data_IF_727187950936
#
_entry.id   IF_727187950936
#
_cell.length_a   1.000
_cell.length_b   1.000
_cell.length_c   1.000
_cell.angle_alpha   90.00
_cell.angle_beta   90.00
_cell.angle_gamma   90.00
#
_symmetry.space_group_name_H-M   'P 1'
#
loop_
_entity.id
_entity.type
_entity.pdbx_description
1 polymer ?
#
# COMPACT_ATOMS: atom_id res chain seq x y z
N UNK A 1 25.34 3.36 15.68
CA UNK A 1 25.92 3.49 14.49
C UNK A 1 24.58 3.85 13.63
N UNK A 2 25.35 5.26 13.00
CA UNK A 2 24.45 6.46 12.12
C UNK A 2 23.63 5.16 11.29
N UNK A 3 22.65 5.09 10.91
CA UNK A 3 21.37 4.65 9.85
C UNK A 3 22.31 5.84 8.73
N UNK A 4 22.07 4.78 7.29
CA UNK A 4 22.55 5.36 5.99
C UNK A 4 21.77 4.64 4.94
N UNK A 5 21.16 4.87 3.89
CA UNK A 5 20.77 4.41 2.84
C UNK A 5 21.86 3.84 2.20
N UNK A 6 22.04 2.88 2.51
CA UNK A 6 23.10 1.81 1.48
C UNK A 6 22.76 1.72 -0.11
N UNK A 7 23.44 2.74 -0.95
CA UNK A 7 23.12 2.83 -2.05
C UNK A 7 23.42 1.61 -3.27
N UNK A 8 24.62 0.71 -2.46
CA UNK A 8 25.06 -0.85 -2.77
C UNK A 8 23.41 -1.56 -2.55
N UNK A 9 23.02 -1.67 -1.24
CA UNK A 9 22.03 -2.32 -0.97
C UNK A 9 20.76 -2.15 -2.14
N UNK A 10 20.05 -1.07 -1.85
CA UNK A 10 19.05 -0.13 -3.05
C UNK A 10 19.50 -0.71 -4.24
N UNK A 11 20.52 -0.53 -4.81
CA UNK A 11 20.57 -1.45 -6.24
C UNK A 11 20.81 -2.67 -6.50
N UNK A 12 21.07 -3.22 -5.67
CA UNK A 12 20.80 -5.02 -5.76
C UNK A 12 19.06 -5.49 -5.23
N UNK A 13 18.24 -4.66 -4.66
CA UNK A 13 17.23 -4.73 -4.31
C UNK A 13 16.28 -3.99 -5.49
N UNK A 14 16.87 -2.86 -6.33
CA UNK A 14 16.10 -2.52 -7.80
C UNK A 14 16.28 -3.75 -8.59
N UNK A 15 17.41 -4.32 -8.72
CA UNK A 15 17.71 -5.36 -9.72
C UNK A 15 17.19 -6.50 -9.74
N UNK A 16 16.15 -6.87 -8.55
CA UNK A 16 15.62 -7.77 -7.95
C UNK A 16 14.44 -8.17 -8.83
N UNK A 17 14.24 -9.18 -10.09
CA UNK A 17 13.05 -9.22 -10.76
C UNK A 17 11.52 -8.73 -10.53
N UNK A 18 11.40 -8.99 -8.95
CA UNK A 18 9.77 -8.64 -8.83
C UNK A 18 9.53 -7.45 -8.77
N UNK A 19 10.78 -6.94 -8.14
CA UNK A 19 11.25 -5.05 -7.90
C UNK A 19 10.98 -4.72 -9.48
N UNK A 20 11.28 -5.44 -10.08
CA UNK A 20 11.68 -4.28 -11.69
C UNK A 20 10.16 -4.81 -12.48
N UNK A 21 10.07 -5.87 -12.06
CA UNK A 21 8.45 -6.52 -12.73
C UNK A 21 7.48 -4.96 -11.96
N UNK A 22 7.39 -5.03 -10.97
CA UNK A 22 6.58 -3.89 -10.37
C UNK A 22 6.64 -2.56 -10.92
N UNK A 23 8.11 -2.41 -10.70
CA UNK A 23 8.10 -0.46 -11.59
C UNK A 23 8.12 -0.43 -12.86
N UNK A 24 7.79 -1.36 -13.44
CA UNK A 24 7.03 -1.90 -14.96
C UNK A 24 5.76 -1.28 -15.02
N UNK A 25 5.00 -2.13 -14.04
CA UNK A 25 3.20 -1.47 -13.62
C UNK A 25 3.22 -0.59 -12.72
N UNK A 26 4.14 -0.10 -12.14
CA UNK A 26 3.91 1.31 -11.37
C UNK A 26 4.20 2.43 -12.58
N UNK A 27 5.25 2.47 -13.61
CA UNK A 27 5.19 3.07 -14.96
C UNK A 27 4.47 3.53 -15.60
N UNK A 28 3.51 1.95 -15.56
CA UNK A 28 1.97 2.06 -16.39
C UNK A 28 1.11 2.97 -15.91
N UNK A 29 0.32 2.87 -14.56
CA UNK A 29 0.12 3.42 -13.45
C UNK A 29 0.82 5.33 -13.70
N UNK A 30 1.08 5.56 -13.04
CA UNK A 30 1.96 6.72 -13.16
C UNK A 30 1.36 7.75 -14.40
N UNK A 31 2.41 6.86 -15.31
CA UNK A 31 1.85 7.58 -16.69
C UNK A 31 0.39 7.86 -17.09
N UNK A 32 -0.88 7.67 -16.30
CA UNK A 32 -1.98 8.23 -16.32
C UNK A 32 -1.82 9.69 -16.26
N UNK A 33 -0.75 10.04 -14.79
CA UNK A 33 -1.18 11.79 -14.96
C UNK A 33 -0.56 12.57 -15.64
N UNK A 34 -0.73 13.62 -15.76
CA UNK A 34 -2.24 14.01 -15.43
C UNK A 34 -3.22 13.87 -15.92
N UNK A 35 -4.34 13.25 -14.82
CA UNK A 35 -5.90 13.00 -15.25
C UNK A 35 -6.15 13.90 -15.96
N UNK A 36 -7.03 13.20 -17.05
CA UNK A 36 -7.08 14.60 -18.38
C UNK A 36 -9.09 14.42 -18.08
N UNK A 37 -10.04 14.23 -17.52
CA UNK A 37 -11.28 14.17 -17.43
C UNK A 37 -11.77 13.72 -16.30
N UNK A 38 -13.15 14.39 -15.94
CA UNK A 38 -13.54 14.20 -14.51
C UNK A 38 -13.97 12.60 -14.11
N UNK A 39 -14.37 12.05 -15.01
CA UNK A 39 -14.38 10.69 -15.01
C UNK A 39 -12.61 9.58 -13.97
N UNK A 40 -11.71 10.18 -14.61
CA UNK A 40 -10.57 9.61 -14.21
C UNK A 40 -10.35 9.92 -12.71
N UNK A 41 -10.65 11.39 -12.47
CA UNK A 41 -10.70 11.62 -11.43
C UNK A 41 -11.50 11.99 -9.94
N UNK A 42 -12.81 11.41 -10.70
CA UNK A 42 -13.88 10.61 -9.75
C UNK A 42 -13.22 9.36 -9.46
N UNK A 43 -12.68 8.49 -10.40
CA UNK A 43 -12.70 6.92 -9.95
C UNK A 43 -11.41 6.98 -9.20
N UNK A 44 -10.34 8.14 -9.58
CA UNK A 44 -9.07 8.45 -8.34
C UNK A 44 -9.69 8.39 -7.13
N UNK A 45 -10.41 9.16 -6.84
CA UNK A 45 -11.06 9.55 -5.83
C UNK A 45 -11.67 8.54 -4.98
N UNK A 46 -12.56 7.79 -5.42
CA UNK A 46 -13.02 6.46 -5.20
C UNK A 46 -12.01 5.68 -4.75
N UNK A 47 -11.16 5.12 -5.37
CA UNK A 47 -10.06 4.13 -5.36
C UNK A 47 -9.22 4.96 -3.81
N UNK A 48 -9.12 6.15 -3.45
CA UNK A 48 -8.56 6.32 -2.34
C UNK A 48 -8.95 6.65 -1.45
N UNK A 49 -10.51 6.51 -1.36
CA UNK A 49 -11.40 6.36 -0.33
C UNK A 49 -11.31 4.70 -0.25
N UNK A 50 -11.34 4.42 -0.59
CA UNK A 50 -11.62 2.58 -0.44
C UNK A 50 -10.08 2.37 -0.13
N UNK A 51 -9.36 2.87 -0.36
CA UNK A 51 -7.56 1.99 -0.29
C UNK A 51 -7.48 2.79 1.26
N UNK A 52 -7.90 4.07 1.87
CA UNK A 52 -8.42 4.33 3.56
C UNK A 52 -8.91 3.16 4.08
N UNK A 53 -10.16 3.66 3.67
CA UNK A 53 -10.93 2.03 4.49
C UNK A 53 -10.60 0.75 4.24
N UNK A 54 -9.75 0.34 3.66
CA UNK A 54 -9.09 -0.93 3.31
C UNK A 54 -7.83 -1.15 4.26
N UNK A 55 -7.09 -0.01 4.69
CA UNK A 55 -6.21 0.26 5.19
C UNK A 55 -7.00 0.47 6.79
N UNK A 56 -7.85 1.00 7.11
CA UNK A 56 -8.73 1.19 8.57
C UNK A 56 -9.16 -0.44 9.19
N UNK A 57 -9.59 -1.24 8.23
CA UNK A 57 -9.71 -2.32 8.27
C UNK A 57 -8.54 -3.46 8.71
N UNK A 58 -7.42 -3.06 7.92
CA UNK A 58 -5.86 -4.21 8.51
C UNK A 58 -5.31 -3.47 9.78
N UNK A 59 -5.99 -2.33 10.25
CA UNK A 59 -5.34 -1.83 11.70
C UNK A 59 -6.45 -2.52 12.16
N UNK A 60 -7.80 -2.05 12.40
CA UNK A 60 -8.68 -3.19 13.24
C UNK A 60 -8.67 -4.36 13.59
N UNK A 61 -8.31 -5.11 12.43
CA UNK A 61 -7.70 -6.20 12.38
C UNK A 61 -6.66 -7.17 13.05
N UNK A 62 -5.62 -5.87 12.98
CA UNK A 62 -4.51 -6.30 13.44
C UNK A 62 -4.65 -6.26 15.22
N UNK A 63 -5.28 -5.02 15.50
CA UNK A 63 -5.26 -4.44 16.97
C UNK A 63 -6.76 -5.67 17.49
N UNK A 64 -7.53 -6.27 17.09
CA UNK A 64 -8.40 -7.27 17.94
C UNK A 64 -8.32 -8.79 17.03
N UNK A 65 -7.04 -8.86 16.65
CA UNK A 65 -6.64 -9.88 16.55
C UNK A 65 -6.80 -11.11 15.63
N UNK A 66 -7.14 -10.30 14.07
CA UNK A 66 -8.53 -10.99 13.21
C UNK A 66 -10.00 -11.43 13.64
N UNK A 67 -9.95 -10.48 14.62
CA UNK A 67 -11.40 -10.68 15.08
C UNK A 67 -12.55 -10.89 13.10
N UNK A 68 -13.36 -11.73 13.44
CA UNK A 68 -14.14 -11.96 12.13
C UNK A 68 -15.32 -10.96 12.22
N UNK A 69 -15.54 -9.81 13.22
CA UNK A 69 -16.28 -9.27 13.45
C UNK A 69 -16.40 -7.83 13.22
N UNK A 70 -15.16 -7.51 12.16
CA UNK A 70 -14.21 -6.73 11.80
C UNK A 70 -14.45 -6.72 10.08
N UNK A 71 -15.62 -6.00 9.16
CA UNK A 71 -16.17 -6.07 7.91
C UNK A 71 -16.07 -5.22 7.25
N UNK A 72 -16.52 -5.53 5.80
CA UNK A 72 -16.09 -4.31 4.79
C UNK A 72 -16.90 -3.35 5.05
N UNK A 73 -17.91 -3.75 5.40
CA UNK A 73 -19.22 -3.07 5.61
C UNK A 73 -19.15 -1.68 6.83
N UNK A 74 -18.89 -2.60 7.84
CA UNK A 74 -18.25 -2.00 9.46
C UNK A 74 -17.56 -0.75 9.42
N UNK A 75 -16.26 -1.46 8.00
CA UNK A 75 -15.60 -0.14 7.88
C UNK A 75 -15.59 1.22 7.07
N UNK A 76 -16.50 0.92 5.82
CA UNK A 76 -16.90 2.07 5.09
C UNK A 76 -18.37 2.63 5.84
N UNK A 77 -18.97 2.24 6.94
CA UNK A 77 -19.78 2.86 7.75
C UNK A 77 -19.15 3.60 8.69
N UNK A 78 -18.13 3.31 8.89
CA UNK A 78 -17.09 4.49 10.35
C UNK A 78 -16.56 5.71 9.73
N UNK A 79 -16.16 5.15 8.57
CA UNK A 79 -15.81 5.85 7.27
C UNK A 79 -16.49 7.20 7.14
N UNK A 80 -17.69 6.91 6.82
CA UNK A 80 -18.80 7.78 6.89
C UNK A 80 -19.51 8.60 7.84
N UNK A 81 -18.86 8.40 9.25
CA UNK A 81 -18.94 8.88 9.82
C UNK A 81 -20.18 8.31 10.97
N UNK A 82 -19.83 6.61 10.93
CA UNK A 82 -21.24 6.29 11.82
C UNK A 82 -20.40 5.85 12.75
N UNK A 83 -20.70 6.59 14.01
CA UNK A 83 -20.06 5.93 15.54
C UNK A 83 -20.73 4.98 16.45
N UNK A 84 -22.32 4.30 15.97
CA UNK A 84 -22.68 3.31 16.31
C UNK A 84 -23.83 2.51 14.80
N UNK A 85 -23.31 1.16 14.82
CA UNK A 85 -23.57 0.47 13.63
C UNK A 85 -24.69 -0.64 14.39
N UNK A 86 -25.43 -0.80 13.66
CA UNK A 86 -27.01 -2.02 14.27
C UNK A 86 -25.87 -2.94 13.77
N UNK A 87 -25.79 -4.37 15.23
CA UNK A 87 -25.27 -5.15 15.44
C UNK A 87 -23.91 -5.18 15.17
N UNK A 88 -23.12 -4.26 15.09
CA UNK A 88 -21.68 -3.82 15.39
C UNK A 88 -21.49 -3.59 16.65
N UNK A 89 -20.38 -4.72 17.17
CA UNK A 89 -20.02 -4.33 18.62
C UNK A 89 -19.24 -2.92 18.51
N UNK A 90 -19.38 -2.41 19.48
CA UNK A 90 -19.28 -1.10 19.72
C UNK A 90 -17.49 -1.32 20.01
N UNK A 91 -16.61 -2.07 20.73
CA UNK A 91 -15.17 -2.23 20.28
C UNK A 91 -14.64 -2.30 19.28
N UNK A 92 -15.80 -2.73 18.09
CA UNK A 92 -14.94 -2.96 16.56
C UNK A 92 -14.78 -1.58 16.04
N UNK A 93 -16.23 -0.71 16.71
CA UNK A 93 -16.54 0.39 15.85
C UNK A 93 -15.44 1.55 16.61
N UNK A 94 -14.63 1.59 17.61
CA UNK A 94 -13.66 2.69 18.45
C UNK A 94 -12.61 1.64 17.19
N UNK A 95 -12.21 0.31 17.20
CA UNK A 95 -11.05 0.18 16.31
C UNK A 95 -10.98 0.73 15.33
N UNK A 96 -12.16 1.48 14.25
CA UNK A 96 -11.81 1.03 13.19
C UNK A 96 -11.83 2.90 13.42
N UNK A 97 -12.46 3.89 14.44
CA UNK A 97 -12.24 5.15 14.73
C UNK A 97 -10.49 5.55 14.66
N UNK A 98 -10.45 4.83 16.16
CA UNK A 98 -8.82 4.80 16.21
C UNK A 98 -7.67 4.93 15.10
N UNK A 99 -8.13 3.37 13.92
CA UNK A 99 -7.69 3.22 12.34
C UNK A 99 -7.65 4.18 11.39
N UNK A 100 -8.60 5.14 11.63
CA UNK A 100 -9.14 5.97 10.95
C UNK A 100 -8.18 7.54 11.02
N UNK A 101 -8.03 7.86 12.62
CA UNK A 101 -7.68 8.62 13.28
C UNK A 101 -6.27 8.81 13.18
N UNK A 102 -5.15 7.38 12.94
CA UNK A 102 -3.84 7.15 12.89
C UNK A 102 -4.06 7.17 10.88
N UNK A 103 -4.57 6.87 10.43
CA UNK A 103 -4.31 7.09 9.04
C UNK A 103 -4.48 8.74 8.95
N UNK A 104 -5.44 9.10 9.20
CA UNK A 104 -5.74 10.66 8.66
C UNK A 104 -4.62 11.70 9.31
N UNK A 105 -3.84 11.16 10.32
CA UNK A 105 -2.97 12.35 10.88
C UNK A 105 -1.81 11.87 10.41
N UNK A 106 -1.59 10.87 9.32
CA UNK A 106 -0.14 10.32 8.44
C UNK A 106 -0.14 11.65 7.19
N UNK A 107 -1.53 11.71 6.66
CA UNK A 107 -2.11 12.38 5.40
C UNK A 107 -0.91 13.65 5.50
N UNK A 108 -0.63 14.20 6.51
CA UNK A 108 -0.17 15.62 6.19
C UNK A 108 2.08 15.35 5.94
N UNK A 109 2.11 13.60 6.22
CA UNK A 109 3.56 13.74 5.87
C UNK A 109 4.34 13.71 4.74
N UNK A 110 3.75 13.41 3.64
CA UNK A 110 3.76 13.71 2.00
C UNK A 110 4.27 15.27 2.28
N UNK A 111 3.64 15.97 2.51
CA UNK A 111 4.00 17.65 2.56
C UNK A 111 5.11 18.41 3.51
N UNK A 112 5.13 17.79 4.64
CA UNK A 112 5.66 18.38 5.26
C UNK A 112 7.11 17.24 5.76
N UNK A 113 7.19 16.33 5.87
CA UNK A 113 8.38 15.52 6.22
C UNK A 113 8.26 15.30 7.71
N UNK A 114 6.86 15.71 8.43
CA UNK A 114 7.25 15.69 10.07
C UNK A 114 6.88 14.25 10.55
N UNK A 115 8.39 13.79 10.94
CA UNK A 115 8.44 12.68 11.33
C UNK A 115 7.74 12.29 12.76
N UNK A 116 7.29 13.30 13.11
CA UNK A 116 6.14 13.05 14.95
C UNK A 116 5.06 13.05 14.59
N UNK A 117 4.58 13.00 13.17
CA UNK A 117 3.21 12.17 12.74
C UNK A 117 3.32 10.03 13.40
N UNK A 118 4.04 9.86 12.80
CA UNK A 118 4.64 8.75 13.06
C UNK A 118 4.62 8.05 14.50
N UNK A 119 5.19 8.46 15.09
CA UNK A 119 4.54 8.41 16.96
C UNK A 119 3.42 8.51 16.96
N UNK A 120 3.01 10.08 16.81
CA UNK A 120 1.59 10.50 16.72
C UNK A 120 0.16 9.05 16.20
N UNK A 121 0.55 8.75 15.16
CA UNK A 121 -0.10 7.56 14.61
C UNK A 121 -0.29 6.22 15.65
N UNK A 122 1.09 6.12 15.83
CA UNK A 122 1.13 5.08 17.12
C UNK A 122 0.75 4.90 18.52
N UNK A 123 0.74 6.13 18.87
CA UNK A 123 -0.48 6.46 19.89
C UNK A 123 -2.42 6.45 19.56
N UNK A 124 -2.53 6.81 19.08
CA UNK A 124 -4.21 6.62 18.11
C UNK A 124 -4.23 4.98 17.78
N UNK A 125 -3.14 4.09 17.85
CA UNK A 125 -3.36 2.72 17.83
C UNK A 125 -3.14 2.28 18.99
N UNK A 126 -2.75 2.82 20.11
CA UNK A 126 -2.26 2.41 21.21
C UNK A 126 -1.20 1.53 21.37
N UNK A 127 -0.38 2.15 21.00
CA UNK A 127 0.78 1.35 20.67
C UNK A 127 2.23 2.15 21.27
N UNK A 128 2.53 1.40 22.65
CA UNK A 128 3.42 2.03 23.65
C UNK A 128 4.94 1.78 22.76
N UNK A 129 6.21 2.28 22.64
CA UNK A 129 7.31 2.13 22.03
C UNK A 129 8.29 2.41 23.38
N UNK A 130 9.21 1.62 23.59
CA UNK A 130 10.01 1.68 24.98
C UNK A 130 11.20 2.81 24.14
N UNK A 131 12.37 3.40 24.85
CA UNK A 131 12.83 3.94 25.04
C UNK A 131 14.09 3.82 23.51
N UNK A 132 14.50 1.99 23.43
CA UNK A 132 15.81 2.16 23.02
C UNK A 132 14.65 2.17 21.29
N UNK A 133 13.06 1.42 21.17
CA UNK A 133 12.31 1.67 19.68
C UNK A 133 12.29 2.56 19.12
N UNK A 134 11.91 3.34 20.18
CA UNK A 134 12.08 5.27 19.83
C UNK A 134 12.92 6.24 19.30
N UNK A 135 13.96 5.41 20.29
CA UNK A 135 15.40 6.34 19.68
C UNK A 135 15.80 6.02 18.41
N UNK A 136 15.55 4.54 18.01
CA UNK A 136 16.19 3.61 16.96
C UNK A 136 15.36 4.65 15.78
N UNK A 137 13.79 4.49 15.90
CA UNK A 137 12.56 4.95 15.29
C UNK A 137 13.27 7.15 14.46
N UNK A 138 13.63 7.32 15.45
CA UNK A 138 13.84 8.93 15.46
C UNK A 138 14.60 9.16 14.52
N UNK A 139 16.28 8.23 14.73
CA UNK A 139 17.26 8.11 14.29
C UNK A 139 17.10 7.70 12.67
N UNK A 140 16.57 6.78 12.43
CA UNK A 140 15.88 5.95 11.04
C UNK A 140 14.89 7.30 10.35
N UNK A 141 13.92 7.98 10.69
CA UNK A 141 13.26 8.50 10.03
C UNK A 141 13.94 10.10 10.08
N UNK A 142 14.81 10.68 10.74
CA UNK A 142 15.01 11.71 10.76
C UNK A 142 16.48 11.61 9.37
N UNK A 143 17.22 10.75 9.54
CA UNK A 143 18.14 10.55 8.55
C UNK A 143 17.17 10.32 6.78
N UNK A 144 16.64 10.03 6.99
CA UNK A 144 15.58 9.94 5.55
C UNK A 144 15.29 11.09 4.99
N UNK A 145 14.39 11.77 6.38
CA UNK A 145 13.59 13.42 5.70
C UNK A 145 14.46 14.30 5.86
N UNK A 146 16.06 13.80 6.22
CA UNK A 146 17.18 14.84 5.87
C UNK A 146 17.35 14.37 4.28
N UNK A 147 17.45 12.97 4.08
CA UNK A 147 18.04 12.80 2.50
C UNK A 147 16.75 13.26 1.54
N UNK A 148 15.49 12.83 1.79
CA UNK A 148 14.32 13.37 0.81
C UNK A 148 14.49 14.92 0.37
N UNK A 149 14.83 15.57 1.90
CA UNK A 149 14.84 17.20 1.57
C UNK A 149 16.26 17.60 0.63
N UNK A 150 17.19 17.10 1.17
CA UNK A 150 18.25 17.26 0.34
C UNK A 150 18.33 16.69 -1.13
N UNK A 151 17.55 15.87 -1.58
CA UNK A 151 17.61 15.54 -2.66
C UNK A 151 16.43 15.83 -3.53
N UNK A 152 15.22 17.13 -2.57
CA UNK A 152 14.48 18.17 -3.18
C UNK A 152 14.92 19.85 -3.61
N UNK A 153 16.53 19.78 -2.96
CA UNK A 153 16.77 20.84 -3.16
C UNK A 153 18.21 20.59 -4.31
N UNK A 154 18.27 19.79 -5.11
CA UNK A 154 18.94 19.60 -6.19
C UNK A 154 20.68 19.72 -5.26
N UNK A 155 21.12 18.77 -6.33
CA UNK A 155 23.16 18.54 -6.07
C UNK A 155 23.33 19.96 -5.95
N UNK A 156 22.92 21.21 -6.74
CA UNK A 156 23.64 21.96 -7.33
C UNK A 156 23.02 23.21 -6.38
N UNK A 157 22.62 23.31 -4.81
CA UNK A 157 22.45 24.48 -3.68
C UNK A 157 23.46 24.54 -3.26
N UNK A 158 24.27 25.70 -3.15
CA UNK A 158 25.50 25.92 -2.28
C UNK A 158 24.61 26.40 -0.93
N UNK A 159 25.60 25.60 -0.39
CA UNK A 159 24.40 25.28 1.50
C UNK A 159 25.11 26.76 1.99
N UNK A 160 23.99 27.55 2.08
CA UNK A 160 24.23 28.84 2.75
C UNK A 160 24.23 28.60 4.37
N UNK A 161 25.57 29.09 5.35
CA UNK A 161 25.35 28.78 6.50
C UNK A 161 24.21 29.36 7.52
N UNK A 162 22.96 29.56 6.77
CA UNK A 162 22.27 30.07 7.32
C UNK A 162 20.92 29.24 8.13
N UNK A 163 21.22 27.70 8.15
CA UNK A 163 20.49 26.65 8.34
C UNK A 163 20.07 26.26 9.95
N UNK A 164 19.81 27.40 10.32
CA UNK A 164 19.47 27.64 12.19
C UNK A 164 18.15 27.72 12.59
N UNK A 165 17.62 27.46 11.18
CA UNK A 165 15.61 27.39 11.77
C UNK A 165 15.28 26.84 10.55
N UNK A 166 13.93 25.94 10.84
CA UNK A 166 13.44 25.23 10.38
C UNK A 166 13.69 25.69 8.65
N UNK A 167 13.91 24.31 8.09
CA UNK A 167 13.94 24.46 6.29
C UNK A 167 12.78 23.99 5.73
N UNK A 168 11.74 25.10 5.18
CA UNK A 168 10.44 24.42 4.29
C UNK A 168 10.88 23.05 3.48
N UNK A 169 10.51 22.08 3.58
CA UNK A 169 10.57 21.48 3.06
C UNK A 169 9.59 21.06 1.51
N UNK A 170 10.22 20.82 0.59
CA UNK A 170 9.38 21.72 -0.58
C UNK A 170 9.00 20.13 -0.84
N UNK A 171 7.84 19.67 -0.48
CA UNK A 171 7.62 18.37 -0.89
C UNK A 171 6.78 18.38 -2.34
N UNK A 172 6.70 19.42 -2.62
CA UNK A 172 6.27 19.40 -4.42
C UNK A 172 7.17 19.45 -5.25
N UNK A 173 8.49 20.24 -5.07
CA UNK A 173 9.60 20.52 -5.78
C UNK A 173 9.97 18.16 -5.62
N UNK A 174 10.05 17.70 -4.60
CA UNK A 174 10.67 16.85 -4.26
C UNK A 174 9.95 15.95 -5.26
N UNK A 175 8.45 15.69 -5.10
CA UNK A 175 7.61 14.87 -6.05
C UNK A 175 8.08 14.81 -7.14
N UNK A 176 7.96 16.24 -7.44
CA UNK A 176 8.58 16.52 -9.26
C UNK A 176 9.60 16.57 -9.28
N UNK A 177 10.45 16.25 -9.23
CA UNK A 177 11.80 15.96 -9.52
C UNK A 177 12.05 14.34 -9.46
N UNK A 178 11.13 13.60 -8.99
CA UNK A 178 11.05 11.86 -8.69
C UNK A 178 10.01 11.61 -10.14
N UNK A 179 8.99 12.39 -10.30
CA UNK A 179 7.71 12.83 -11.62
C UNK A 179 8.61 12.74 -12.79
N UNK A 180 9.49 13.51 -12.73
CA UNK A 180 10.57 13.75 -14.19
C UNK A 180 11.10 12.60 -14.80
N UNK A 181 11.32 11.34 -13.54
CA UNK A 181 12.15 10.28 -14.12
C UNK A 181 11.22 9.18 -13.93
N UNK A 182 10.06 9.19 -13.83
CA UNK A 182 8.99 8.35 -13.31
C UNK A 182 8.39 7.63 -14.92
N UNK A 183 9.24 7.93 -15.90
CA UNK A 183 8.79 7.08 -17.18
C UNK A 183 9.86 6.03 -17.11
N UNK A 184 10.85 6.06 -16.72
CA UNK A 184 12.28 5.20 -16.68
C UNK A 184 11.76 3.73 -15.59
N UNK A 185 11.39 2.80 -15.84
CA UNK A 185 11.08 1.57 -14.75
C UNK A 185 12.73 1.34 -13.88
N UNK A 186 13.53 1.59 -14.23
CA UNK A 186 14.98 1.70 -13.55
C UNK A 186 15.04 2.36 -12.54
N UNK A 187 14.64 3.50 -12.70
CA UNK A 187 14.41 5.21 -11.87
C UNK A 187 13.06 4.73 -10.84
N UNK A 188 12.01 4.14 -11.17
CA UNK A 188 11.49 4.11 -10.27
C UNK A 188 11.39 2.72 -9.83
N UNK A 189 12.17 1.83 -10.11
CA UNK A 189 12.41 0.19 -9.45
C UNK A 189 13.65 1.16 -8.22
N UNK A 190 14.25 1.85 -8.57
CA UNK A 190 15.57 2.25 -7.52
C UNK A 190 14.91 2.77 -6.17
N UNK A 191 13.83 3.94 -6.58
CA UNK A 191 13.06 4.60 -5.83
C UNK A 191 12.17 3.61 -4.69
N UNK A 192 11.47 2.33 -5.67
CA UNK A 192 10.64 1.52 -4.72
C UNK A 192 11.61 0.97 -3.71
N UNK A 193 12.57 0.39 -4.15
CA UNK A 193 13.74 -0.20 -3.40
C UNK A 193 14.30 0.62 -2.40
N UNK A 194 14.31 1.40 -2.51
CA UNK A 194 14.63 2.56 -1.46
C UNK A 194 13.79 2.40 -0.18
N UNK A 195 12.55 2.81 -0.67
CA UNK A 195 11.01 2.67 0.24
C UNK A 195 11.01 1.17 0.65
N UNK A 196 11.55 0.11 0.47
CA UNK A 196 11.38 -1.37 0.89
C UNK A 196 12.75 -1.54 2.07
N UNK A 197 13.72 -0.97 1.85
CA UNK A 197 14.94 -0.72 2.45
C UNK A 197 14.78 -0.15 4.00
N UNK A 198 14.20 1.00 3.68
CA UNK A 198 13.65 1.53 5.00
C UNK A 198 12.47 0.72 5.86
N UNK A 199 11.42 0.13 5.31
CA UNK A 199 10.26 -0.47 5.20
C UNK A 199 11.34 -1.53 6.15
N UNK A 200 11.97 -2.21 5.69
CA UNK A 200 12.90 -3.46 6.01
C UNK A 200 12.94 -3.19 7.78
N UNK A 201 13.89 -1.79 7.57
CA UNK A 201 14.97 -1.67 8.12
C UNK A 201 13.77 -1.04 10.24
N UNK A 202 12.73 -0.38 9.23
CA UNK A 202 11.87 -0.07 10.85
C UNK A 202 10.93 -0.85 10.93
N UNK A 203 10.79 -2.18 10.61
CA UNK A 203 9.90 -3.06 10.54
C UNK A 203 10.44 -4.10 11.70
N UNK A 204 12.16 -4.08 11.54
CA UNK A 204 12.75 -4.99 11.83
C UNK A 204 13.34 -3.99 13.60
N UNK A 205 13.18 -2.96 13.67
CA UNK A 205 13.36 -2.17 15.29
C UNK A 205 11.86 -2.13 15.57
N UNK A 206 10.56 -2.31 15.15
CA UNK A 206 9.19 -2.31 15.63
C UNK A 206 9.18 -3.70 16.14
N UNK A 207 9.68 -4.90 15.45
CA UNK A 207 9.68 -6.36 16.09
C UNK A 207 10.43 -6.75 16.65
N UNK A 208 11.79 -5.89 17.32
CA UNK A 208 12.65 -6.58 18.26
C UNK A 208 12.25 -6.81 19.72
N UNK A 209 12.40 -7.78 20.21
CA UNK A 209 12.22 -8.31 21.40
C UNK A 209 10.61 -8.78 20.82
N UNK A 210 9.92 -9.13 19.80
CA UNK A 210 8.47 -9.33 19.89
C UNK A 210 8.45 -10.64 19.07
N UNK A 211 8.00 -11.51 20.26
CA UNK A 211 8.28 -13.05 19.82
C UNK A 211 6.35 -13.35 19.23
N UNK A 212 5.41 -12.98 19.36
CA UNK A 212 4.50 -13.38 18.61
C UNK A 212 4.16 -12.48 17.35
N UNK A 213 3.68 -13.21 16.08
CA UNK A 213 3.98 -12.65 15.12
C UNK A 213 2.57 -11.52 15.30
N UNK A 214 1.40 -11.86 15.85
CA UNK A 214 0.11 -10.60 15.88
C UNK A 214 0.74 -9.57 16.79
N UNK A 215 1.55 -10.04 17.79
CA UNK A 215 2.05 -8.31 18.29
C UNK A 215 3.18 -7.74 17.55
N UNK A 216 3.67 -8.39 16.76
CA UNK A 216 4.46 -7.53 15.96
C UNK A 216 3.70 -7.26 14.69
N UNK A 217 2.42 -7.51 14.32
CA UNK A 217 1.70 -7.00 13.24
C UNK A 217 0.93 -5.96 13.52
N UNK A 218 0.27 -5.39 14.81
CA UNK A 218 0.35 -4.44 15.80
C UNK A 218 1.29 -3.45 15.32
N UNK A 219 2.56 -3.76 16.14
CA UNK A 219 3.55 -2.94 16.71
C UNK A 219 4.15 -2.31 14.87
N UNK A 220 3.95 -3.15 13.44
CA UNK A 220 4.35 -2.72 12.64
C UNK A 220 3.04 -1.50 12.13
N UNK A 221 1.93 -1.36 12.32
CA UNK A 221 1.02 -0.43 11.85
C UNK A 221 1.26 0.94 12.01
N UNK A 222 2.24 1.85 12.04
CA UNK A 222 2.68 3.11 11.81
C UNK A 222 3.54 3.03 10.58
N UNK A 223 4.50 2.05 10.61
CA UNK A 223 5.86 1.99 9.64
C UNK A 223 4.78 1.78 8.37
N UNK A 224 3.82 1.10 8.37
CA UNK A 224 2.97 0.48 7.11
C UNK A 224 2.06 1.88 6.37
N UNK A 225 1.81 2.82 7.72
CA UNK A 225 1.17 4.21 7.09
C UNK A 225 2.55 5.41 6.80
N UNK A 226 3.41 5.20 7.32
CA UNK A 226 4.66 6.00 7.41
C UNK A 226 5.26 5.93 5.71
N UNK A 227 5.30 4.83 5.30
CA UNK A 227 6.15 3.96 4.32
C UNK A 227 5.34 3.82 3.20
N UNK A 228 3.96 4.30 2.86
CA UNK A 228 2.78 4.85 1.84
C UNK A 228 3.21 6.35 1.82
N UNK A 229 3.35 6.97 2.74
CA UNK A 229 3.72 8.40 2.72
C UNK A 229 5.15 8.84 1.92
N UNK A 230 5.96 8.24 2.35
CA UNK A 230 7.23 8.23 1.67
C UNK A 230 7.63 7.65 0.43
N UNK A 231 6.47 6.84 0.02
CA UNK A 231 6.60 6.70 -1.03
C UNK A 231 5.86 7.50 -2.53
N UNK A 232 4.97 8.39 -1.78
CA UNK A 232 4.21 9.32 -2.44
C UNK A 232 5.32 10.61 -2.49
N UNK A 233 6.12 11.02 -1.43
CA UNK A 233 7.27 11.84 -1.72
C UNK A 233 8.89 11.29 -2.78
N UNK A 234 8.76 9.69 -2.74
CA UNK A 234 9.17 8.70 -4.34
C UNK A 234 8.59 9.32 -5.56
N UNK A 235 7.30 9.57 -5.67
CA UNK A 235 6.51 9.43 -6.49
C UNK A 235 5.92 7.51 -6.87
N UNK A 236 6.65 7.09 -6.03
CA UNK A 236 5.71 5.78 -5.94
C UNK A 236 4.44 5.33 -5.76
N UNK A 237 3.39 4.72 -6.40
CA UNK A 237 2.76 4.38 -5.96
C UNK A 237 2.25 3.74 -4.75
N UNK A 238 1.01 3.89 -3.54
CA UNK A 238 0.95 3.65 -2.47
C UNK A 238 0.98 1.81 -2.71
N UNK A 239 1.04 1.08 -1.31
CA UNK A 239 0.37 -0.15 -1.54
C UNK A 239 -0.27 -0.52 -0.50
N UNK A 240 -0.84 -1.34 -0.83
CA UNK A 240 -2.10 -1.84 0.58
C UNK A 240 -1.57 -3.67 0.51
N UNK A 241 -1.77 -4.03 1.78
CA UNK A 241 -1.70 -5.36 2.10
C UNK A 241 -3.00 -6.20 2.97
N UNK A 242 -3.70 -6.92 3.36
CA UNK A 242 -4.73 -7.69 3.79
C UNK A 242 -4.17 -8.03 4.88
N UNK A 243 -4.73 -8.12 6.33
CA UNK A 243 -4.02 -8.21 7.84
C UNK A 243 -3.70 -9.95 7.20
N UNK A 244 -4.09 -10.58 7.05
CA UNK A 244 -3.68 -12.35 6.25
C UNK A 244 -2.13 -12.27 6.02
N UNK A 245 -2.28 -11.18 4.53
CA UNK A 245 -0.77 -11.04 4.38
C UNK A 245 0.39 -10.66 5.28
N UNK A 246 -0.25 -9.60 5.68
CA UNK A 246 0.90 -9.30 7.19
C UNK A 246 0.78 -10.20 7.70
N UNK A 247 0.49 -11.12 8.44
CA UNK A 247 0.97 -12.06 9.20
C UNK A 247 1.73 -13.33 8.32
N UNK A 248 1.16 -13.19 6.88
CA UNK A 248 2.45 -13.96 6.47
C UNK A 248 3.81 -13.28 6.09
N UNK A 249 3.69 -12.34 5.61
CA UNK A 249 5.08 -11.33 4.87
C UNK A 249 5.99 -11.73 6.95
N UNK A 250 5.40 -11.35 7.94
CA UNK A 250 6.23 -11.31 9.46
C UNK A 250 6.15 -12.59 9.60
N UNK A 251 5.71 -13.61 9.24
CA UNK A 251 5.87 -15.39 9.56
C UNK A 251 7.36 -15.36 8.93
N UNK A 252 7.21 -15.47 7.26
CA UNK A 252 8.58 -15.57 6.35
C UNK A 252 9.73 -14.70 6.82
N UNK A 253 9.87 -13.19 6.94
CA UNK A 253 10.90 -12.14 8.09
C UNK A 253 11.38 -13.11 9.08
N UNK A 254 10.24 -13.67 9.76
CA UNK A 254 10.99 -14.34 11.58
C UNK A 254 11.80 -15.70 10.95
N UNK A 255 11.34 -16.54 9.73
CA UNK A 255 11.87 -17.41 9.25
C UNK A 255 13.12 -17.36 8.73
N UNK A 256 13.54 -15.78 8.56
CA UNK A 256 14.78 -15.43 7.30
C UNK A 256 15.48 -14.64 8.23
N UNK A 257 15.01 -14.48 9.75
CA UNK A 257 16.19 -14.30 10.73
C UNK A 257 16.92 -15.20 11.50
N UNK A 258 16.14 -15.99 11.65
CA UNK A 258 16.41 -17.41 12.39
C UNK A 258 17.28 -18.10 11.59
N UNK A 259 17.22 -18.25 10.19
CA UNK A 259 18.59 -19.01 9.06
C UNK A 259 19.02 -17.78 9.53
N UNK A 260 19.23 -16.53 9.37
CA UNK A 260 20.78 -15.57 9.51
C UNK A 260 21.24 -15.89 10.63
N UNK A 261 20.54 -15.90 11.55
CA UNK A 261 21.21 -16.33 13.21
C UNK A 261 21.96 -17.56 13.19
N UNK A 262 21.03 -18.47 12.55
CA UNK A 262 21.83 -19.86 12.64
C UNK A 262 23.30 -19.66 11.39
N UNK A 263 23.46 -19.22 10.71
CA UNK A 263 24.96 -18.72 9.70
C UNK A 263 24.60 -19.66 8.24
N UNK A 264 23.26 -20.07 8.07
CA UNK A 264 23.02 -20.99 7.05
C UNK A 264 22.53 -19.96 5.69
N UNK A 265 21.83 -19.00 6.20
CA UNK A 265 21.96 -17.64 5.11
C UNK A 265 23.49 -17.76 3.88
N UNK A 266 24.30 -17.73 4.38
CA UNK A 266 25.92 -17.94 3.62
C UNK A 266 25.70 -19.03 2.66
N UNK A 267 24.93 -19.84 3.13
CA UNK A 267 25.04 -21.39 2.34
C UNK A 267 23.85 -21.62 1.38
N UNK A 268 22.99 -21.32 1.62
CA UNK A 268 21.62 -21.01 0.69
C UNK A 268 21.74 -19.84 -0.30
N UNK A 269 22.83 -18.88 -0.53
CA UNK A 269 23.32 -17.68 -1.43
C UNK A 269 21.65 -16.83 -1.21
N UNK A 270 20.93 -16.91 -0.15
CA UNK A 270 19.81 -15.83 0.37
C UNK A 270 20.65 -14.76 0.88
N UNK A 271 21.34 -13.37 0.16
CA UNK A 271 21.88 -12.69 1.02
C UNK A 271 22.09 -11.45 1.37
N UNK A 272 20.24 -11.65 0.97
CA UNK A 272 19.23 -10.39 1.90
C UNK A 272 18.78 -10.55 3.16
N UNK A 273 18.78 -11.64 3.82
CA UNK A 273 18.23 -11.71 4.96
C UNK A 273 16.36 -11.48 5.11
N UNK A 274 15.77 -10.76 5.38
CA UNK A 274 14.66 -9.85 6.25
C UNK A 274 14.10 -8.83 4.76
N UNK A 275 14.89 -8.55 4.16
CA UNK A 275 15.15 -7.37 3.39
C UNK A 275 14.69 -8.11 2.01
N UNK A 276 15.15 -9.13 1.87
CA UNK A 276 15.20 -10.13 0.33
C UNK A 276 13.48 -10.84 0.49
N UNK A 277 13.11 -11.18 1.97
CA UNK A 277 11.62 -11.17 1.75
C UNK A 277 10.79 -10.58 1.93
N UNK A 278 10.81 -9.49 2.72
CA UNK A 278 10.19 -7.61 2.23
C UNK A 278 9.96 -7.35 0.66
N UNK A 279 11.18 -7.33 -0.06
CA UNK A 279 11.37 -7.18 -1.43
C UNK A 279 10.66 -8.24 -2.57
N UNK A 280 11.06 -9.23 -1.79
CA UNK A 280 9.87 -10.09 -2.97
C UNK A 280 8.31 -10.02 -2.66
N UNK A 281 8.29 -10.21 -1.00
CA UNK A 281 6.28 -10.51 -0.89
C UNK A 281 5.95 -8.57 -1.43
N UNK A 282 6.24 -7.44 -0.75
CA UNK A 282 5.98 -6.40 -1.08
C UNK A 282 5.94 -6.40 -2.72
N UNK A 283 7.02 -6.41 -3.16
CA UNK A 283 6.97 -6.29 -4.89
C UNK A 283 6.17 -6.87 -5.48
N UNK A 284 5.73 -8.52 -5.22
CA UNK A 284 4.33 -8.89 -5.84
C UNK A 284 2.96 -8.22 -5.34
N UNK A 285 2.94 -7.96 -4.47
CA UNK A 285 1.99 -7.12 -3.83
C UNK A 285 1.69 -5.60 -4.72
N UNK A 286 2.85 -4.71 -4.35
CA UNK A 286 3.16 -3.94 -5.33
C UNK A 286 2.52 -4.05 -6.98
N UNK A 287 2.44 -4.69 -7.25
CA UNK A 287 2.51 -4.97 -8.81
C UNK A 287 0.76 -5.33 -9.01
N UNK A 288 0.44 -6.15 -8.31
CA UNK A 288 -1.18 -6.48 -7.91
C UNK A 288 -1.90 -5.12 -7.48
N UNK A 289 -1.59 -4.69 -6.49
CA UNK A 289 -2.16 -3.16 -6.40
C UNK A 289 -2.12 -1.88 -7.04
N UNK A 290 -1.22 -1.78 -7.80
CA UNK A 290 -0.94 -0.83 -8.87
C UNK A 290 -1.43 -1.00 -10.08
N UNK A 291 -2.06 -2.39 -10.81
CA UNK A 291 -2.43 -3.05 -11.75
C UNK A 291 -4.05 -2.56 -11.50
N UNK A 292 -4.38 -2.93 -10.48
CA UNK A 292 -5.80 -2.95 -9.84
C UNK A 292 -6.13 -1.45 -9.92
N UNK A 293 -5.21 -0.12 -9.47
CA UNK A 293 -5.53 1.23 -9.41
C UNK A 293 -5.52 1.63 -10.77
N UNK A 294 -4.83 1.04 -11.79
CA UNK A 294 -4.85 1.76 -12.95
C UNK A 294 -5.70 1.35 -13.31
N UNK A 295 -6.40 0.00 -13.19
CA UNK A 295 -7.61 -0.69 -13.82
C UNK A 295 -9.22 0.47 -13.27
N UNK A 296 -8.89 0.51 -11.85
CA UNK A 296 -10.05 1.26 -11.42
C UNK A 296 -9.85 3.02 -12.41
N UNK A 297 -9.05 3.55 -12.12
CA UNK A 297 -9.09 5.17 -13.13
C UNK A 297 -9.17 4.64 -14.15
N UNK A 298 -9.11 3.98 -15.10
CA UNK A 298 -9.39 3.12 -16.43
C UNK A 298 -11.21 2.90 -16.67
N UNK A 299 -12.19 2.80 -15.45
CA UNK A 299 -13.13 2.08 -15.63
C UNK A 299 -14.20 3.12 -16.11
N UNK A 300 -15.01 2.50 -16.59
CA UNK A 300 -15.93 3.48 -17.81
C UNK A 300 -17.19 2.85 -17.20
N UNK A 301 -18.27 3.28 -16.33
CA UNK A 301 -19.31 2.58 -16.15
C UNK A 301 -20.26 2.22 -17.00
N UNK A 302 -20.51 3.31 -17.84
CA UNK A 302 -21.30 3.31 -18.66
C UNK A 302 -20.78 1.73 -20.04
N UNK A 303 -19.52 1.47 -20.24
CA UNK A 303 -19.69 0.57 -21.23
C UNK A 303 -19.66 -0.64 -20.41
N UNK A 304 -19.43 -0.44 -18.43
CA UNK A 304 -19.36 -1.27 -18.12
C UNK A 304 -21.01 -2.38 -17.74
N UNK A 305 -22.06 -0.86 -18.06
CA UNK A 305 -23.53 -1.32 -18.31
C UNK A 305 -23.90 -1.90 -19.35
N UNK A 306 -23.44 -1.48 -20.65
CA UNK A 306 -23.43 -2.00 -22.10
C UNK A 306 -23.07 -3.30 -22.14
N UNK A 307 -22.01 -3.86 -21.68
CA UNK A 307 -21.54 -4.94 -21.91
C UNK A 307 -22.25 -5.98 -20.66
N UNK A 308 -22.69 -5.71 -20.04
CA UNK A 308 -23.55 -6.44 -18.85
C UNK A 308 -24.95 -6.45 -19.26
N UNK A 309 -25.76 -5.68 -20.09
CA UNK A 309 -26.71 -6.16 -20.83
C UNK A 309 -26.56 -7.13 -22.01
N UNK A 310 -25.29 -6.72 -22.54
CA UNK A 310 -25.07 -7.94 -23.42
C UNK A 310 -24.74 -9.00 -23.94
N UNK A 311 -24.37 -9.02 -22.56
CA UNK A 311 -24.04 -11.02 -21.56
C UNK A 311 -25.76 -11.75 -21.35
N UNK A 312 -25.88 -10.52 -20.82
CA UNK A 312 -27.70 -10.63 -20.25
C UNK A 312 -28.49 -10.99 -21.53
N UNK A 313 -28.07 -10.39 -22.41
CA UNK A 313 -28.80 -10.71 -23.57
C UNK A 313 -28.24 -11.68 -24.36
N UNK A 314 -27.33 -11.62 -24.30
CA UNK A 314 -26.51 -13.66 -25.02
C UNK A 314 -26.90 -14.68 -23.75
N UNK A 315 -26.65 -15.01 -22.72
CA UNK A 315 -27.37 -16.07 -22.02
C UNK A 315 -28.52 -15.99 -22.26
N UNK A 316 -29.17 -14.73 -22.26
CA UNK A 316 -31.14 -14.95 -22.36
C UNK A 316 -31.71 -15.52 -24.26
N UNK A 317 -30.65 -15.20 -25.12
CA UNK A 317 -30.45 -15.73 -26.33
C UNK A 317 -30.17 -17.44 -26.05
N UNK A 318 -29.04 -18.02 -25.87
CA UNK A 318 -28.75 -19.42 -25.47
C UNK A 318 -29.38 -19.80 -24.14
N UNK A 319 -29.63 -19.49 -23.78
CA UNK A 319 -31.23 -20.03 -22.82
C UNK A 319 -32.25 -20.72 -23.29
N UNK A 320 -32.96 -19.36 -24.27
CA UNK A 320 -34.03 -19.79 -25.17
C UNK A 320 -33.68 -20.53 -26.49
N UNK A 321 -32.40 -20.70 -26.98
CA UNK A 321 -32.22 -21.27 -28.04
C UNK A 321 -32.01 -23.04 -27.33
N UNK A 322 -31.73 -23.08 -26.24
CA UNK A 322 -31.62 -24.53 -25.56
C UNK A 322 -32.93 -25.12 -25.01
N UNK A 323 -33.84 -24.05 -24.72
CA UNK A 323 -35.28 -24.33 -24.20
C UNK A 323 -35.89 -25.18 -25.53
N UNK A 324 -35.80 -24.52 -26.62
CA UNK A 324 -36.03 -24.57 -27.69
C UNK A 324 -35.38 -25.92 -28.73
N UNK A 325 -34.38 -26.75 -28.24
CA UNK A 325 -34.15 -27.60 -29.18
C UNK A 325 -34.39 -28.58 -28.73
N UNK A 326 -35.81 -29.02 -28.11
CA UNK A 326 -36.44 -30.30 -27.64
C UNK A 326 -37.89 -29.86 -28.68
N UNK A 327 -38.25 -29.15 -28.96
CA UNK A 327 -39.08 -28.38 -30.01
C UNK A 327 -39.59 -29.31 -31.14
N UNK A 328 -39.61 -30.57 -31.87
CA UNK A 328 -39.56 -30.87 -32.95
C UNK A 328 -41.34 -30.28 -33.22
N UNK A 329 -40.21 -29.00 -34.92
CA UNK A 329 -41.86 -28.93 -35.44
C UNK A 329 -43.00 -30.02 -35.70
N UNK A 330 -44.33 -30.32 -35.01
CA UNK A 330 -44.89 -30.82 -34.97
C UNK A 330 -46.22 -30.92 -36.36
N UNK A 331 -45.64 -31.91 -36.92
CA UNK A 331 -46.13 -31.57 -38.39
C UNK A 331 -47.65 -31.54 -38.74
N UNK A 332 -48.43 -32.38 -37.43
CA UNK A 332 -50.01 -31.93 -37.38
C UNK A 332 -50.49 -30.38 -37.47
N UNK A 333 -49.37 -29.70 -36.91
CA UNK A 333 -50.20 -27.98 -36.71
C UNK A 333 -50.84 -27.51 -37.93
N UNK A 334 -52.26 -27.37 -37.90
CA UNK A 334 -53.06 -27.04 -38.93
C UNK A 334 -52.46 -25.21 -38.74
N UNK A 335 -52.58 -25.11 -40.24
CA UNK A 335 -52.06 -23.79 -40.73
C UNK A 335 -53.42 -22.49 -40.04
N UNK A 336 -52.94 -21.79 -39.44
CA UNK A 336 -53.84 -20.72 -39.58
C UNK A 336 -53.96 -19.88 -40.18
N UNK A 337 -55.02 -19.59 -41.14
CA UNK A 337 -54.59 -18.80 -42.06
C UNK A 337 -55.14 -17.46 -41.33
N UNK A 338 -54.79 -16.02 -41.85
CA UNK A 338 -54.48 -14.98 -41.66
C UNK A 338 -55.25 -14.25 -42.77
#
# INVERSE_FOLDING_TARGET
>A
MTFEIDDSLVARVSALPVVMDAAKVGVSLISLWPLQNAQQLENDADYAEGLQVRFSMLMARAMLRNSSKVTMAAAEAVYDGMEVIPGCPLWVVNALLEANDAYDCMSEYSATGDIHLVFKAADYLNIVLGDKARTAMEEVLGTVAAEVAKKARGSGAMASDDAANGSDFDAVAAAEACLSTSTNADEVAVRFASALVICDKLMNIMCEDFDDVNDQAIRVLPVLLYVNELREQFSVPRIFMTHPQLLELLSLRRTAHMIDDSGAASAIGNSLGTLGVTAQFVGMLAAQEWAYHRREILWDPEEAKRKAKEEDERKSKEALAEKFKHVKDDPDKPQIDL
#
